data_IF_857730477116
#
_entry.id   IF_857730477116
#
_cell.length_a   1.000
_cell.length_b   1.000
_cell.length_c   1.000
_cell.angle_alpha   90.00
_cell.angle_beta   90.00
_cell.angle_gamma   90.00
#
_symmetry.space_group_name_H-M   'P 1'
#
loop_
_entity.id
_entity.type
_entity.pdbx_description
1 polymer ?
#
# COMPACT_ATOMS: atom_id res chain seq x y z
N UNK A 1 36.32 1.73 -12.15
CA UNK A 1 34.91 1.22 -11.15
C UNK A 1 35.34 1.46 -9.79
N UNK A 2 36.14 1.64 -8.92
CA UNK A 2 36.36 1.78 -7.86
C UNK A 2 36.48 3.24 -7.41
N UNK A 3 37.33 3.92 -8.30
CA UNK A 3 37.42 5.26 -8.37
C UNK A 3 36.12 6.29 -8.57
N UNK A 4 35.46 5.55 -9.50
CA UNK A 4 34.11 5.91 -9.78
C UNK A 4 33.06 6.04 -8.90
N UNK A 5 33.15 5.08 -8.20
CA UNK A 5 32.06 4.00 -7.05
C UNK A 5 32.31 5.65 -6.13
N UNK A 6 33.53 5.92 -5.52
CA UNK A 6 34.00 6.50 -4.57
C UNK A 6 33.58 8.50 -4.54
N UNK A 7 33.50 8.51 -6.00
CA UNK A 7 33.04 9.46 -6.80
C UNK A 7 31.83 9.81 -6.30
N UNK A 8 30.87 9.06 -6.81
CA UNK A 8 29.37 8.85 -6.37
C UNK A 8 29.01 8.85 -4.88
N UNK A 9 29.60 8.50 -4.25
CA UNK A 9 29.37 8.26 -2.71
C UNK A 9 30.21 9.71 -2.06
N UNK A 10 30.80 10.34 -2.66
CA UNK A 10 31.12 11.95 -2.00
C UNK A 10 30.18 12.64 -2.57
N UNK A 11 29.52 12.42 -4.17
CA UNK A 11 29.12 13.46 -4.49
C UNK A 11 27.38 13.09 -3.51
N UNK A 12 26.61 11.79 -3.55
CA UNK A 12 25.89 11.84 -2.81
C UNK A 12 25.49 11.84 -1.28
N UNK A 13 26.94 11.76 -0.42
CA UNK A 13 26.75 12.50 0.80
C UNK A 13 26.90 14.05 0.69
N UNK A 14 27.75 14.81 -0.07
CA UNK A 14 27.23 16.75 -0.20
C UNK A 14 26.03 16.95 -0.80
N UNK A 15 25.55 16.11 -1.68
CA UNK A 15 24.34 16.50 -2.01
C UNK A 15 23.06 16.22 -0.36
N UNK A 16 23.44 15.12 -0.21
CA UNK A 16 22.22 14.62 1.60
C UNK A 16 22.39 15.60 2.44
N UNK A 17 23.93 15.59 2.55
CA UNK A 17 24.04 17.12 3.32
C UNK A 17 23.03 18.22 3.15
N UNK A 18 23.12 18.74 2.38
CA UNK A 18 22.62 20.39 1.83
C UNK A 18 20.93 19.55 1.69
N UNK A 19 20.60 18.45 1.20
CA UNK A 19 19.05 17.61 1.20
C UNK A 19 18.39 17.67 2.43
N UNK A 20 19.10 16.72 3.65
CA UNK A 20 18.19 16.95 4.83
C UNK A 20 18.43 18.34 5.55
N UNK A 21 19.26 18.98 5.13
CA UNK A 21 19.23 20.65 5.86
C UNK A 21 18.02 21.34 5.46
N UNK A 22 18.06 21.26 4.44
CA UNK A 22 16.43 21.84 3.64
C UNK A 22 15.33 21.19 4.03
N UNK A 23 14.98 19.99 3.82
CA UNK A 23 13.77 18.76 4.07
C UNK A 23 13.42 19.35 5.36
N UNK A 24 14.84 19.24 6.25
CA UNK A 24 13.99 19.34 7.83
C UNK A 24 13.43 21.12 8.14
N UNK A 25 14.32 22.21 7.85
CA UNK A 25 13.50 23.23 7.51
C UNK A 25 12.48 23.40 7.06
N UNK A 26 11.75 22.67 5.75
CA UNK A 26 10.66 22.68 5.32
C UNK A 26 9.33 21.94 5.82
N UNK A 27 9.62 20.76 6.73
CA UNK A 27 9.33 20.35 8.08
C UNK A 27 8.81 21.21 8.62
N UNK A 28 10.14 21.70 9.19
CA UNK A 28 9.89 22.96 10.56
C UNK A 28 8.48 24.76 9.96
N UNK A 29 8.94 24.61 8.77
CA UNK A 29 8.37 25.85 8.54
C UNK A 29 6.56 25.85 8.17
N UNK A 30 6.54 24.09 8.05
CA UNK A 30 4.66 23.80 7.33
C UNK A 30 4.46 23.28 8.81
N UNK A 31 5.02 22.66 9.64
CA UNK A 31 5.06 21.87 11.11
C UNK A 31 4.35 21.15 10.98
N UNK A 32 5.24 19.92 9.93
CA UNK A 32 5.12 18.72 9.22
C UNK A 32 5.88 17.66 10.37
N UNK A 33 5.49 16.98 10.39
CA UNK A 33 6.21 15.26 11.28
C UNK A 33 6.54 14.57 10.10
N UNK A 34 7.35 13.30 9.96
CA UNK A 34 7.43 12.20 9.63
C UNK A 34 7.39 11.28 10.58
N UNK A 35 6.96 9.74 10.35
CA UNK A 35 6.79 9.21 11.14
C UNK A 35 8.21 8.61 12.28
N UNK A 36 9.23 9.25 11.25
CA UNK A 36 10.49 8.86 12.26
C UNK A 36 10.53 9.93 13.06
N UNK A 37 10.12 11.21 12.52
CA UNK A 37 9.84 11.85 13.90
C UNK A 37 9.54 12.56 14.93
N UNK A 38 7.61 11.36 14.76
CA UNK A 38 7.46 10.76 15.98
C UNK A 38 7.94 10.51 16.99
N UNK A 39 8.52 9.55 16.46
CA UNK A 39 9.26 8.27 17.18
C UNK A 39 10.51 9.03 18.04
N UNK A 40 11.02 9.79 17.25
CA UNK A 40 12.46 10.61 17.47
C UNK A 40 12.07 11.60 18.74
N UNK A 41 10.97 12.62 18.55
CA UNK A 41 10.09 13.32 19.20
C UNK A 41 9.78 13.12 20.58
N UNK A 42 9.11 11.76 20.44
CA UNK A 42 8.65 10.69 21.65
C UNK A 42 9.62 10.61 22.54
N UNK A 43 11.10 9.70 22.19
CA UNK A 43 12.19 9.77 22.69
C UNK A 43 12.68 10.57 23.20
N UNK A 44 12.55 11.57 23.13
CA UNK A 44 13.31 12.81 23.58
C UNK A 44 12.80 13.31 24.43
N UNK A 45 11.09 13.90 24.20
CA UNK A 45 10.21 14.17 25.59
C UNK A 45 11.06 12.66 26.54
N UNK A 46 10.67 11.65 26.88
CA UNK A 46 11.21 10.85 27.80
C UNK A 46 12.42 11.00 28.35
N UNK A 47 13.60 11.45 27.33
CA UNK A 47 14.88 11.20 27.69
C UNK A 47 15.44 12.40 28.56
N UNK A 48 14.69 13.53 27.93
CA UNK A 48 15.00 14.99 28.23
C UNK A 48 15.10 15.32 30.06
N UNK A 49 16.16 15.98 30.74
CA UNK A 49 16.27 15.48 32.00
C UNK A 49 15.40 17.01 32.53
N UNK A 50 15.00 18.00 31.69
CA UNK A 50 14.16 19.28 32.27
C UNK A 50 12.66 18.69 32.07
N UNK A 51 12.63 17.84 31.21
CA UNK A 51 10.87 17.52 30.64
C UNK A 51 10.67 16.22 31.00
N UNK A 52 11.41 15.26 31.45
CA UNK A 52 11.53 13.75 31.24
C UNK A 52 10.73 13.38 32.78
N UNK A 53 10.64 14.14 33.75
CA UNK A 53 10.26 13.81 35.11
C UNK A 53 8.34 14.26 34.96
N UNK A 54 8.41 15.37 34.63
CA UNK A 54 7.03 16.11 34.26
C UNK A 54 6.07 15.20 33.57
N UNK A 55 7.12 14.74 32.39
CA UNK A 55 6.19 14.23 31.23
C UNK A 55 5.68 12.36 31.76
N UNK A 56 6.61 11.83 32.43
CA UNK A 56 6.62 10.82 32.63
C UNK A 56 5.37 10.52 33.94
N UNK A 57 5.76 11.54 35.22
CA UNK A 57 4.72 11.85 36.13
C UNK A 57 3.10 11.83 35.87
N UNK A 58 3.40 12.46 34.75
CA UNK A 58 1.76 12.84 34.29
C UNK A 58 1.21 11.42 33.37
N UNK A 59 2.51 10.67 32.84
CA UNK A 59 1.51 9.34 32.26
C UNK A 59 1.91 8.30 33.34
N UNK A 60 2.42 8.48 34.47
CA UNK A 60 2.64 7.23 35.33
C UNK A 60 1.09 7.47 36.06
N UNK A 61 0.41 8.55 35.90
CA UNK A 61 -0.86 8.57 36.24
C UNK A 61 -1.93 8.08 35.30
N UNK A 62 -1.56 7.12 34.39
CA UNK A 62 -2.70 6.77 33.10
C UNK A 62 -2.38 5.45 32.68
N UNK A 63 -0.84 5.24 32.95
CA UNK A 63 -0.80 3.89 32.33
C UNK A 63 -0.43 2.95 33.44
N UNK A 64 -1.25 1.48 33.39
CA UNK A 64 -1.35 0.80 34.55
C UNK A 64 -0.89 -0.95 33.81
N UNK A 65 -1.39 -0.51 32.59
CA UNK A 65 -0.42 -2.07 31.71
C UNK A 65 -0.32 -2.06 30.36
N UNK A 66 1.07 -2.57 29.94
CA UNK A 66 1.54 -2.13 28.53
C UNK A 66 1.17 -3.32 28.32
N UNK A 67 1.03 -3.64 26.71
CA UNK A 67 0.94 -4.67 26.49
C UNK A 67 1.23 -4.39 24.69
N UNK A 68 2.58 -5.33 24.38
CA UNK A 68 3.17 -5.35 22.74
C UNK A 68 3.24 -6.38 21.97
N UNK A 69 2.14 -6.08 21.32
CA UNK A 69 1.95 -7.33 20.27
C UNK A 69 3.40 -6.96 18.68
N UNK A 70 3.66 -8.26 18.34
CA UNK A 70 4.84 -7.99 17.22
C UNK A 70 6.06 -7.44 17.77
N UNK A 71 6.30 -8.13 18.95
CA UNK A 71 7.97 -7.53 19.32
C UNK A 71 8.59 -7.76 18.57
N UNK A 72 8.74 -8.32 17.56
CA UNK A 72 10.03 -8.62 16.76
C UNK A 72 10.53 -7.46 15.51
N UNK A 73 8.93 -6.70 15.31
CA UNK A 73 9.03 -5.91 14.22
C UNK A 73 9.21 -4.36 15.25
N UNK A 74 9.46 -4.03 16.57
CA UNK A 74 9.81 -2.93 17.06
C UNK A 74 11.37 -2.31 16.56
N UNK A 75 11.41 -1.12 16.76
CA UNK A 75 12.89 -0.97 16.60
C UNK A 75 13.38 -0.42 17.64
N UNK A 76 14.54 -0.26 17.80
CA UNK A 76 15.50 -0.02 18.93
C UNK A 76 15.12 1.64 19.46
N UNK A 77 14.75 2.22 18.86
CA UNK A 77 14.16 3.65 19.19
C UNK A 77 12.90 3.46 20.18
N UNK A 78 12.14 2.42 19.63
CA UNK A 78 11.00 2.42 20.07
C UNK A 78 10.78 1.95 21.42
N UNK A 79 12.00 0.57 21.42
CA UNK A 79 12.11 -0.23 22.44
C UNK A 79 12.61 0.80 23.62
N UNK A 80 13.51 2.05 23.56
CA UNK A 80 13.90 2.89 24.35
C UNK A 80 12.61 3.79 24.70
N UNK A 81 11.79 3.97 24.36
CA UNK A 81 10.24 4.84 24.32
C UNK A 81 9.48 3.74 25.73
N UNK A 82 9.74 2.13 25.30
CA UNK A 82 9.10 1.53 26.01
C UNK A 82 9.93 1.38 27.05
N UNK A 83 10.94 1.19 27.40
CA UNK A 83 11.94 0.98 28.79
C UNK A 83 11.61 2.26 29.23
N UNK A 84 11.31 3.34 29.05
CA UNK A 84 10.93 4.49 29.93
C UNK A 84 9.75 4.39 30.37
N UNK A 85 8.54 4.52 29.85
CA UNK A 85 7.68 3.99 30.12
C UNK A 85 7.19 2.53 31.31
N UNK A 86 8.13 1.95 31.27
CA UNK A 86 7.74 0.82 31.97
C UNK A 86 8.81 1.26 32.86
N UNK A 87 9.74 2.02 33.28
CA UNK A 87 10.35 2.00 34.52
C UNK A 87 10.04 2.28 36.00
N UNK A 88 8.44 2.90 35.60
CA UNK A 88 8.06 2.88 37.33
C UNK A 88 7.25 1.37 37.25
N UNK A 89 7.19 0.47 36.85
CA UNK A 89 6.84 -0.64 37.09
C UNK A 89 7.72 -1.85 37.56
N UNK A 90 8.88 -1.31 37.98
CA UNK A 90 9.82 -1.92 38.31
C UNK A 90 10.38 -1.20 39.61
N UNK A 91 10.43 -0.17 39.75
CA UNK A 91 11.41 0.92 40.62
C UNK A 91 10.98 1.41 41.54
N UNK A 92 10.37 0.40 42.50
CA UNK A 92 9.79 0.19 43.66
C UNK A 92 8.48 0.85 44.07
N UNK A 93 8.13 1.21 45.56
CA UNK A 93 6.86 2.05 45.63
C UNK A 93 6.85 3.24 45.40
N UNK A 94 5.71 3.36 44.11
CA UNK A 94 5.30 4.25 43.19
C UNK A 94 4.32 4.99 44.34
N UNK A 95 4.06 6.37 43.99
CA UNK A 95 3.04 6.97 45.01
C UNK A 95 1.34 6.39 44.91
N UNK A 96 1.18 5.55 43.98
CA UNK A 96 0.16 4.52 43.95
C UNK A 96 0.40 2.70 44.45
N UNK A 97 0.72 2.63 45.48
CA UNK A 97 0.72 1.11 45.95
C UNK A 97 0.02 0.03 45.69
N UNK A 98 -0.95 0.23 45.23
CA UNK A 98 -2.77 -0.48 44.87
C UNK A 98 -2.67 -1.08 43.72
N UNK A 99 -1.94 -0.33 42.83
CA UNK A 99 -2.62 -0.61 41.30
C UNK A 99 -1.26 -1.85 40.73
N UNK A 100 -2.08 -3.01 40.28
CA UNK A 100 -1.14 -3.73 39.71
C UNK A 100 -0.90 -3.64 38.07
N UNK A 101 0.30 -2.92 38.40
CA UNK A 101 0.47 -2.77 37.02
C UNK A 101 1.28 -4.11 36.31
N UNK A 102 1.22 -4.11 34.76
CA UNK A 102 1.92 -5.54 34.23
C UNK A 102 2.26 -5.35 32.60
N UNK A 103 3.29 -5.60 32.65
CA UNK A 103 3.81 -5.71 31.26
C UNK A 103 3.53 -7.17 30.64
N UNK A 104 3.26 -6.84 29.10
CA UNK A 104 3.10 -8.27 28.34
C UNK A 104 3.55 -8.05 27.16
N UNK A 105 4.49 -8.61 26.78
CA UNK A 105 5.08 -8.66 25.48
C UNK A 105 5.12 -10.23 24.19
N UNK A 106 4.56 -10.09 23.33
CA UNK A 106 4.53 -11.28 22.41
C UNK A 106 5.32 -11.16 20.92
N UNK A 107 5.58 -12.09 20.63
CA UNK A 107 6.34 -12.10 19.21
C UNK A 107 6.78 -13.01 19.07
N UNK A 108 7.50 -13.17 17.66
CA UNK A 108 7.81 -14.61 17.17
C UNK A 108 9.33 -13.86 16.42
N UNK A 109 10.53 -14.15 16.54
CA UNK A 109 11.67 -13.58 15.90
C UNK A 109 11.60 -14.55 14.60
N UNK A 110 10.92 -15.19 13.94
CA UNK A 110 10.95 -15.77 12.47
C UNK A 110 9.87 -15.41 12.03
N UNK A 111 8.90 -14.49 12.28
CA UNK A 111 8.04 -13.78 11.80
C UNK A 111 8.83 -12.29 11.41
N UNK A 112 9.78 -12.01 11.79
CA UNK A 112 10.52 -10.59 11.64
C UNK A 112 10.40 -10.05 9.88
N UNK A 113 10.17 -8.70 9.72
CA UNK A 113 10.01 -8.96 8.19
C UNK A 113 10.37 -7.08 7.84
N UNK A 114 10.16 -6.52 9.50
CA UNK A 114 10.32 -5.12 8.74
C UNK A 114 11.60 -4.81 9.54
N UNK A 115 12.81 -5.42 8.69
CA UNK A 115 14.37 -4.89 9.10
C UNK A 115 14.64 -3.98 8.38
N UNK A 116 13.93 -3.74 7.21
CA UNK A 116 14.34 -2.43 6.15
C UNK A 116 13.77 -0.97 6.64
N UNK A 117 13.00 -1.39 7.88
CA UNK A 117 12.03 -0.69 8.47
C UNK A 117 12.77 0.00 9.78
N UNK A 118 14.25 -0.47 10.11
CA UNK A 118 14.73 -0.46 11.50
C UNK A 118 14.41 -1.46 12.16
N UNK A 119 13.54 -2.75 12.22
CA UNK A 119 13.42 -3.82 13.06
C UNK A 119 14.55 -4.58 13.47
N UNK A 120 14.39 -4.46 14.63
CA UNK A 120 16.50 -5.35 15.29
C UNK A 120 15.60 -6.66 15.74
N UNK A 121 16.11 -7.83 15.23
CA UNK A 121 15.66 -9.32 16.40
C UNK A 121 16.44 -9.02 17.45
N UNK A 122 17.97 -9.30 16.95
CA UNK A 122 18.91 -9.10 17.88
C UNK A 122 18.26 -7.87 19.37
N UNK A 123 17.43 -6.99 19.27
CA UNK A 123 16.93 -6.07 20.35
C UNK A 123 16.25 -6.85 21.33
N UNK A 124 15.17 -7.31 20.60
CA UNK A 124 14.19 -8.05 21.13
C UNK A 124 14.75 -9.06 22.20
N UNK A 125 16.23 -9.81 22.12
CA UNK A 125 16.97 -10.51 22.88
C UNK A 125 17.40 -9.74 23.95
N UNK A 126 17.87 -8.99 23.95
CA UNK A 126 18.93 -7.45 24.51
C UNK A 126 17.80 -7.32 25.59
N UNK A 127 16.29 -6.92 25.26
CA UNK A 127 15.36 -6.25 25.52
C UNK A 127 14.85 -7.12 26.72
N UNK A 128 14.59 -8.21 26.13
CA UNK A 128 14.07 -9.50 27.13
C UNK A 128 14.61 -9.72 28.32
N UNK A 129 16.33 -9.84 28.21
CA UNK A 129 17.13 -9.63 28.97
C UNK A 129 17.09 -8.91 30.52
N UNK A 130 17.24 -7.61 29.88
CA UNK A 130 17.94 -6.08 30.16
C UNK A 130 16.18 -6.11 31.33
N UNK A 131 14.80 -6.50 30.83
CA UNK A 131 13.39 -6.72 31.64
C UNK A 131 13.55 -7.76 32.85
N UNK A 132 13.69 -9.15 32.06
CA UNK A 132 14.36 -9.95 33.12
C UNK A 132 14.81 -9.57 34.08
N UNK A 133 16.02 -9.19 33.94
CA UNK A 133 16.96 -8.19 35.61
C UNK A 133 16.46 -7.58 36.23
N UNK A 134 15.69 -6.75 35.30
CA UNK A 134 15.43 -5.34 36.04
C UNK A 134 14.14 -6.03 37.14
N UNK A 135 13.23 -6.81 36.72
CA UNK A 135 11.84 -7.24 36.93
C UNK A 135 12.48 -8.32 37.94
N UNK A 136 13.56 -8.80 38.08
CA UNK A 136 14.08 -9.93 39.10
C UNK A 136 14.28 -8.83 40.25
N UNK A 137 15.53 -7.91 40.08
CA UNK A 137 15.72 -7.12 40.55
C UNK A 137 14.83 -6.21 41.91
N UNK A 138 13.51 -5.86 41.11
CA UNK A 138 12.64 -5.81 41.79
C UNK A 138 11.45 -6.52 42.45
N UNK A 139 11.99 -7.76 42.58
CA UNK A 139 11.15 -9.29 43.31
C UNK A 139 9.56 -9.04 42.84
N UNK A 140 9.79 -9.11 41.72
CA UNK A 140 8.34 -9.11 40.59
C UNK A 140 8.71 -9.79 39.16
N UNK A 141 9.36 -11.24 39.22
CA UNK A 141 10.02 -11.78 37.91
C UNK A 141 8.70 -11.97 36.96
N UNK A 142 9.79 -11.55 35.51
CA UNK A 142 8.59 -11.91 34.86
C UNK A 142 8.52 -13.53 34.69
N UNK A 143 7.40 -13.48 33.78
CA UNK A 143 7.02 -14.98 33.90
C UNK A 143 7.01 -15.14 32.26
N UNK A 144 8.28 -16.27 31.87
CA UNK A 144 8.36 -16.57 30.37
C UNK A 144 7.53 -17.88 30.15
N UNK A 145 6.61 -17.42 29.47
CA UNK A 145 5.96 -18.57 28.46
C UNK A 145 5.82 -19.00 26.52
N UNK A 146 6.32 -20.08 26.54
CA UNK A 146 6.01 -20.47 24.36
C UNK A 146 5.00 -21.09 24.84
N UNK A 147 4.77 -20.12 23.40
CA UNK A 147 3.17 -20.92 22.83
C UNK A 147 3.27 -22.33 21.85
N UNK A 148 3.75 -23.09 22.42
CA UNK A 148 4.07 -24.32 21.42
C UNK A 148 2.36 -24.70 20.31
N UNK A 149 1.52 -24.82 20.76
CA UNK A 149 0.10 -25.32 19.72
C UNK A 149 -0.29 -23.68 19.04
N UNK A 150 -0.45 -24.32 17.66
CA UNK A 150 -0.93 -23.25 16.82
C UNK A 150 -2.36 -23.79 16.71
N UNK A 151 -3.45 -22.68 16.72
CA UNK A 151 -4.90 -22.97 16.25
C UNK A 151 -5.17 -22.54 15.28
N UNK A 152 -4.39 -22.37 14.54
CA UNK A 152 -4.54 -22.08 12.90
C UNK A 152 -4.28 -22.63 11.54
N UNK A 153 -3.18 -23.44 11.90
CA UNK A 153 -2.64 -24.30 10.69
C UNK A 153 -2.54 -25.70 11.04
N UNK A 154 -3.00 -26.70 9.93
CA UNK A 154 -3.12 -28.03 10.25
C UNK A 154 -1.53 -28.45 10.24
N UNK A 155 -1.92 -29.81 10.51
CA UNK A 155 -0.46 -30.60 11.14
C UNK A 155 0.64 -30.67 9.71
N UNK A 156 0.11 -30.71 8.57
CA UNK A 156 0.63 -31.18 7.57
C UNK A 156 1.43 -29.60 7.02
N UNK A 157 0.54 -28.39 6.81
CA UNK A 157 1.56 -27.33 6.91
C UNK A 157 2.52 -27.32 7.86
N UNK A 158 2.21 -27.21 9.12
CA UNK A 158 3.42 -27.05 10.15
C UNK A 158 4.45 -27.66 10.04
N UNK A 159 4.30 -29.26 9.75
CA UNK A 159 5.26 -30.15 9.73
C UNK A 159 5.77 -29.62 8.47
N UNK A 160 5.52 -28.66 7.49
CA UNK A 160 6.23 -28.80 6.15
C UNK A 160 7.00 -27.43 6.54
N UNK A 161 6.98 -26.57 7.22
CA UNK A 161 7.11 -25.26 7.74
C UNK A 161 8.12 -25.64 8.42
N UNK A 162 8.28 -26.39 9.49
CA UNK A 162 9.21 -26.91 10.18
C UNK A 162 10.60 -27.45 9.65
N UNK A 163 10.25 -28.55 8.46
CA UNK A 163 10.86 -29.05 7.63
C UNK A 163 12.14 -27.98 6.74
N UNK A 164 11.44 -26.88 6.54
CA UNK A 164 12.12 -25.39 5.78
C UNK A 164 13.02 -24.87 7.00
N UNK A 165 12.69 -24.59 7.82
CA UNK A 165 13.02 -23.94 8.87
C UNK A 165 14.18 -25.06 9.68
N UNK A 166 14.19 -26.42 9.70
CA UNK A 166 15.41 -27.19 10.02
C UNK A 166 16.41 -26.97 9.30
N UNK A 167 16.54 -26.71 7.80
CA UNK A 167 17.87 -26.67 6.50
C UNK A 167 18.67 -26.14 7.15
N UNK A 168 20.03 -26.61 7.45
CA UNK A 168 21.34 -25.75 7.18
C UNK A 168 21.24 -24.56 6.90
N UNK A 169 20.76 -24.09 5.70
CA UNK A 169 21.23 -22.89 4.90
C UNK A 169 19.93 -21.84 5.49
N UNK A 170 19.05 -22.63 6.19
CA UNK A 170 17.95 -21.59 7.00
C UNK A 170 18.28 -21.09 8.16
N UNK A 171 18.95 -22.25 9.09
CA UNK A 171 19.26 -22.19 10.51
C UNK A 171 20.88 -20.98 10.32
N UNK A 172 19.98 -20.19 10.87
CA UNK A 172 20.99 -18.81 11.75
C UNK A 172 20.98 -19.35 13.05
N UNK A 173 22.94 -19.56 13.27
CA UNK A 173 22.88 -20.37 14.58
C UNK A 173 22.53 -19.49 15.80
N UNK A 174 22.39 -18.47 15.86
CA UNK A 174 22.17 -17.39 16.90
C UNK A 174 21.15 -16.87 16.95
N UNK A 175 19.88 -16.82 15.95
CA UNK A 175 19.05 -15.79 15.77
C UNK A 175 17.04 -16.62 16.60
N UNK A 176 17.38 -17.67 15.32
CA UNK A 176 16.03 -18.54 15.65
C UNK A 176 16.58 -19.89 16.71
N UNK A 177 15.79 -19.03 17.77
CA UNK A 177 15.64 -19.94 19.38
C UNK A 177 15.64 -21.43 18.53
N UNK A 178 16.13 -22.79 18.82
CA UNK A 178 16.22 -24.17 18.85
C UNK A 178 14.39 -24.51 18.37
N UNK A 179 14.26 -25.18 17.77
CA UNK A 179 12.96 -25.12 16.98
C UNK A 179 12.43 -26.41 17.69
N UNK A 180 12.02 -26.05 18.95
CA UNK A 180 10.41 -26.65 19.28
C UNK A 180 9.77 -26.77 18.07
N UNK A 181 9.32 -28.17 17.88
CA UNK A 181 8.41 -28.39 16.42
C UNK A 181 7.27 -27.84 16.54
N UNK A 182 6.88 -26.90 15.62
CA UNK A 182 4.75 -26.65 15.98
C UNK A 182 3.91 -27.58 16.26
N UNK A 183 3.15 -27.47 17.28
CA UNK A 183 2.11 -28.50 17.32
C UNK A 183 0.90 -28.13 16.96
N UNK A 184 0.24 -28.84 15.98
CA UNK A 184 -1.23 -28.52 15.85
C UNK A 184 -2.48 -28.55 17.08
N UNK A 185 -3.09 -27.85 17.19
CA UNK A 185 -4.40 -28.07 17.77
C UNK A 185 -5.26 -29.03 17.45
N UNK A 186 -5.28 -28.32 16.40
CA UNK A 186 -6.29 -29.38 15.36
C UNK A 186 -5.49 -30.74 14.80
N UNK A 187 -5.26 -31.68 15.30
CA UNK A 187 -4.46 -32.72 14.65
C UNK A 187 -5.27 -33.65 13.88
N UNK A 188 -6.36 -33.39 14.22
CA UNK A 188 -7.07 -34.02 12.34
C UNK A 188 -7.42 -33.52 11.63
N UNK A 189 -6.72 -32.19 11.73
CA UNK A 189 -7.31 -30.92 10.55
C UNK A 189 -6.54 -31.38 9.60
N UNK A 190 -7.60 -31.49 8.49
CA UNK A 190 -6.73 -32.18 7.02
C UNK A 190 -5.97 -30.49 6.24
N UNK A 191 -5.08 -30.90 5.69
CA UNK A 191 -4.08 -29.94 4.96
C UNK A 191 -2.97 -30.64 3.73
N UNK A 192 -3.06 -29.97 3.05
CA UNK A 192 -2.14 -29.87 1.85
C UNK A 192 -0.89 -29.12 1.34
N UNK A 193 -0.22 -29.64 0.91
CA UNK A 193 0.91 -28.64 0.26
C UNK A 193 1.85 -28.90 -1.03
N UNK A 194 1.20 -28.12 -2.03
CA UNK A 194 1.88 -28.34 -3.64
C UNK A 194 2.75 -27.40 -3.71
N UNK A 195 3.81 -28.09 -4.21
CA UNK A 195 5.01 -27.39 -5.18
C UNK A 195 4.89 -27.14 -6.57
N UNK A 196 4.67 -26.21 -7.11
CA UNK A 196 4.55 -26.46 -8.72
C UNK A 196 5.79 -25.70 -9.34
N UNK A 197 6.36 -26.65 -10.17
CA UNK A 197 7.65 -26.42 -11.09
C UNK A 197 7.53 -25.11 -11.98
N UNK A 198 8.63 -24.17 -11.44
CA UNK A 198 9.21 -23.19 -12.01
C UNK A 198 8.80 -23.29 -13.47
N UNK A 199 8.16 -21.79 -13.84
CA UNK A 199 8.10 -21.55 -15.31
C UNK A 199 8.98 -21.17 -15.83
N UNK A 200 9.69 -21.52 -16.80
CA UNK A 200 10.87 -21.31 -17.49
C UNK A 200 11.04 -20.31 -18.47
N UNK A 201 11.17 -19.18 -18.46
CA UNK A 201 11.95 -18.22 -19.13
C UNK A 201 11.28 -18.56 -20.93
N UNK A 202 10.23 -18.14 -21.62
CA UNK A 202 10.30 -18.05 -22.96
C UNK A 202 11.58 -17.69 -23.48
N UNK A 203 12.30 -18.41 -24.48
CA UNK A 203 12.91 -17.63 -25.81
C UNK A 203 12.03 -16.31 -26.14
N UNK A 204 12.99 -15.23 -26.60
CA UNK A 204 12.60 -14.29 -26.74
C UNK A 204 12.31 -14.25 -28.25
N UNK A 205 11.11 -14.28 -29.09
CA UNK A 205 11.41 -14.55 -30.22
C UNK A 205 11.97 -13.48 -31.15
N UNK A 206 12.68 -14.15 -32.13
CA UNK A 206 14.08 -12.71 -32.63
C UNK A 206 13.60 -11.89 -33.75
N UNK A 207 12.15 -12.27 -33.91
CA UNK A 207 11.87 -11.04 -34.51
C UNK A 207 10.22 -10.68 -34.05
N UNK A 208 10.23 -9.07 -33.28
CA UNK A 208 9.32 -8.81 -33.04
C UNK A 208 8.95 -7.54 -33.42
N UNK A 209 7.40 -7.88 -34.56
CA UNK A 209 7.21 -6.70 -35.39
C UNK A 209 7.04 -5.39 -34.66
N UNK A 210 7.95 -4.41 -35.35
CA UNK A 210 8.15 -3.02 -34.75
C UNK A 210 7.38 -2.37 -34.36
N UNK A 211 5.84 -2.73 -34.66
CA UNK A 211 4.95 -2.16 -34.14
C UNK A 211 4.24 -2.77 -33.09
N UNK A 212 4.96 -3.96 -32.13
CA UNK A 212 4.41 -4.58 -31.13
C UNK A 212 4.76 -3.75 -30.15
N UNK A 213 3.37 -3.17 -28.55
CA UNK A 213 3.75 -2.56 -28.11
C UNK A 213 5.40 -2.88 -26.85
N UNK A 214 6.22 -2.15 -26.89
CA UNK A 214 7.03 -2.33 -26.52
C UNK A 214 7.42 -2.72 -25.12
N UNK A 215 6.54 -2.32 -24.55
CA UNK A 215 6.18 -2.28 -22.81
C UNK A 215 4.88 -3.41 -22.04
N UNK A 216 4.48 -3.88 -23.28
CA UNK A 216 3.20 -4.96 -22.94
C UNK A 216 3.59 -6.66 -22.78
N UNK A 217 3.91 -7.11 -21.53
CA UNK A 217 4.28 -8.38 -22.02
C UNK A 217 3.70 -9.00 -22.72
N UNK A 218 3.97 -10.18 -23.74
CA UNK A 218 3.55 -10.63 -24.83
C UNK A 218 3.02 -12.28 -23.79
N UNK A 219 2.00 -12.82 -24.91
CA UNK A 219 1.03 -13.87 -24.29
C UNK A 219 2.13 -15.25 -23.42
N UNK A 220 3.40 -15.21 -24.65
CA UNK A 220 4.68 -16.39 -23.92
C UNK A 220 5.50 -16.12 -22.54
N UNK A 221 4.86 -14.81 -22.02
CA UNK A 221 5.16 -14.13 -20.89
C UNK A 221 5.38 -15.35 -19.71
N UNK A 222 6.92 -15.85 -19.20
CA UNK A 222 6.60 -16.55 -18.16
C UNK A 222 5.72 -15.48 -17.09
N UNK A 223 5.26 -14.98 -16.51
CA UNK A 223 4.55 -14.12 -15.54
C UNK A 223 3.02 -13.71 -15.73
N UNK A 224 2.85 -14.22 -17.38
CA UNK A 224 1.23 -14.58 -17.77
C UNK A 224 1.02 -15.49 -18.04
N UNK A 225 2.04 -16.74 -17.84
CA UNK A 225 1.57 -18.37 -18.34
C UNK A 225 1.45 -18.50 -16.91
N UNK A 226 2.03 -18.12 -16.09
CA UNK A 226 1.64 -18.22 -14.03
C UNK A 226 0.49 -17.37 -13.62
N UNK A 227 0.04 -16.52 -14.10
CA UNK A 227 -1.35 -16.20 -13.34
C UNK A 227 -2.47 -16.92 -14.16
N UNK A 228 -1.89 -16.91 -15.69
CA UNK A 228 -3.05 -17.95 -16.04
C UNK A 228 -3.31 -18.85 -15.53
N UNK A 229 -2.75 -20.17 -15.50
CA UNK A 229 -2.35 -21.19 -14.35
C UNK A 229 -2.83 -21.37 -13.38
N UNK A 230 -2.29 -20.18 -12.15
CA UNK A 230 -3.54 -19.59 -10.87
C UNK A 230 -4.52 -19.57 -11.24
N UNK A 231 -5.38 -18.35 -12.02
CA UNK A 231 -6.60 -18.41 -12.37
C UNK A 231 -7.43 -19.39 -13.20
N UNK A 232 -6.80 -20.42 -13.61
CA UNK A 232 -7.24 -21.89 -14.31
C UNK A 232 -7.71 -22.72 -13.21
N UNK A 233 -6.70 -22.58 -12.16
CA UNK A 233 -6.82 -23.61 -10.41
C UNK A 233 -7.74 -23.40 -9.85
N UNK A 234 -7.66 -22.29 -9.65
CA UNK A 234 -8.66 -21.49 -8.73
C UNK A 234 -9.98 -21.66 -9.25
N UNK A 235 -10.38 -21.02 -10.64
CA UNK A 235 -11.43 -21.99 -11.45
C UNK A 235 -11.92 -23.51 -11.23
N UNK A 236 -11.05 -23.97 -11.54
CA UNK A 236 -11.77 -25.48 -11.00
C UNK A 236 -11.41 -25.90 -10.00
N UNK A 237 -11.01 -25.07 -9.03
CA UNK A 237 -11.43 -25.78 -7.77
C UNK A 237 -12.68 -24.74 -7.33
N UNK A 238 -13.21 -24.19 -7.44
CA UNK A 238 -14.38 -23.09 -7.42
C UNK A 238 -15.62 -24.22 -7.86
N UNK A 239 -15.42 -24.51 -9.34
CA UNK A 239 -16.41 -25.38 -10.21
C UNK A 239 -16.25 -26.48 -9.63
N UNK A 240 -15.41 -27.20 -9.30
CA UNK A 240 -15.12 -28.83 -8.55
C UNK A 240 -16.37 -28.82 -7.18
N UNK A 241 -16.52 -29.93 -6.85
CA UNK A 241 -17.59 -30.59 -5.36
C UNK A 241 -16.33 -30.47 -4.50
N UNK A 242 -15.30 -30.25 -4.57
CA UNK A 242 -13.91 -30.19 -3.41
C UNK A 242 -14.72 -29.33 -2.15
N UNK A 243 -14.55 -30.21 -1.12
CA UNK A 243 -14.92 -29.24 -0.19
C UNK A 243 -13.33 -29.09 0.80
N UNK A 244 -13.53 -28.19 1.80
CA UNK A 244 -12.60 -27.36 2.63
C UNK A 244 -13.10 -27.65 4.15
N UNK A 245 -12.48 -27.69 5.44
CA UNK A 245 -12.51 -27.39 6.15
C UNK A 245 -13.24 -25.77 7.00
N UNK A 246 -14.31 -25.78 7.66
CA UNK A 246 -14.29 -24.79 8.19
C UNK A 246 -14.41 -24.63 9.35
N UNK A 247 -14.12 -23.56 10.32
CA UNK A 247 -13.60 -23.98 11.64
C UNK A 247 -14.93 -23.41 12.38
N UNK A 248 -15.54 -24.13 12.88
CA UNK A 248 -17.22 -24.16 14.37
C UNK A 248 -16.75 -24.49 15.21
N UNK A 249 -16.30 -23.31 16.13
CA UNK A 249 -16.07 -23.40 17.80
C UNK A 249 -15.03 -24.42 17.70
N UNK A 250 -14.91 -25.34 18.16
CA UNK A 250 -13.48 -26.00 18.71
C UNK A 250 -13.33 -27.22 17.45
N UNK A 251 -14.40 -27.53 16.61
CA UNK A 251 -14.62 -28.31 15.56
C UNK A 251 -14.55 -27.64 14.03
N UNK A 252 -14.51 -28.26 13.18
CA UNK A 252 -14.44 -28.09 11.69
C UNK A 252 -15.77 -29.04 10.75
N UNK A 253 -16.00 -27.98 10.29
CA UNK A 253 -17.14 -28.29 9.01
C UNK A 253 -16.66 -28.19 7.72
N UNK A 254 -17.03 -29.35 6.66
CA UNK A 254 -16.58 -29.73 5.15
C UNK A 254 -17.48 -28.65 4.47
N UNK A 255 -16.96 -27.69 3.99
CA UNK A 255 -18.17 -27.10 2.73
C UNK A 255 -17.50 -26.93 1.47
N UNK A 256 -18.32 -26.27 0.59
CA UNK A 256 -17.72 -25.85 -0.65
C UNK A 256 -16.90 -24.93 -0.62
N UNK A 257 -15.25 -25.09 -1.37
CA UNK A 257 -14.89 -23.92 -1.97
C UNK A 257 -15.64 -22.38 -1.96
N UNK A 258 -14.70 -21.27 -1.84
CA UNK A 258 -15.60 -19.97 -2.34
C UNK A 258 -14.25 -19.45 -2.56
N UNK A 259 -14.63 -17.89 -3.19
CA UNK A 259 -13.83 -16.87 -3.68
C UNK A 259 -12.84 -16.29 -2.61
N UNK A 260 -13.67 -16.11 -1.56
CA UNK A 260 -13.37 -15.90 -0.21
C UNK A 260 -12.07 -16.74 0.42
N UNK A 261 -11.88 -18.11 -0.22
CA UNK A 261 -10.80 -18.84 0.49
C UNK A 261 -9.34 -18.41 0.02
N UNK A 262 -9.44 -17.99 -0.98
CA UNK A 262 -8.03 -17.72 -1.47
C UNK A 262 -7.33 -16.62 -1.40
N UNK A 263 -5.95 -16.11 -0.83
CA UNK A 263 -5.39 -15.49 -0.38
C UNK A 263 -3.97 -15.80 -1.65
N UNK A 264 -3.77 -14.85 -2.23
CA UNK A 264 -2.75 -14.95 -2.87
C UNK A 264 -1.78 -13.93 -2.90
N UNK A 265 -0.61 -14.18 -2.31
CA UNK A 265 0.91 -14.00 -1.86
C UNK A 265 1.66 -13.37 -2.77
N UNK A 266 2.01 -12.66 -3.20
CA UNK A 266 3.51 -12.37 -3.97
C UNK A 266 4.72 -11.35 -2.77
N UNK A 267 5.75 -11.49 -3.47
CA UNK A 267 7.17 -10.81 -2.85
C UNK A 267 6.49 -9.05 -2.97
N UNK A 268 6.74 -8.64 -4.42
CA UNK A 268 6.66 -7.41 -4.51
C UNK A 268 4.98 -6.95 -5.42
N UNK A 269 4.98 -6.01 -5.97
CA UNK A 269 3.68 -5.60 -6.49
C UNK A 269 4.30 -4.98 -8.23
N UNK A 270 4.41 -6.70 -8.78
CA UNK A 270 5.57 -6.05 -10.17
C UNK A 270 4.21 -6.82 -11.12
N UNK A 271 4.82 -6.51 -12.33
CA UNK A 271 4.06 -7.15 -13.51
C UNK A 271 3.42 -8.78 -13.32
N UNK A 272 3.32 -9.79 -12.35
CA UNK A 272 2.68 -10.52 -12.34
C UNK A 272 1.58 -10.68 -11.28
N UNK A 273 1.91 -9.58 -10.29
CA UNK A 273 0.73 -8.64 -9.72
C UNK A 273 -0.46 -8.52 -10.32
N UNK A 274 -0.55 -7.50 -11.77
CA UNK A 274 -1.17 -7.37 -12.61
C UNK A 274 -1.70 -8.30 -12.85
N UNK A 275 -0.96 -9.33 -14.06
CA UNK A 275 -1.55 -10.54 -14.28
C UNK A 275 -2.18 -11.55 -13.93
N UNK A 276 -1.91 -11.80 -12.70
CA UNK A 276 -2.97 -12.13 -11.80
C UNK A 276 -4.55 -11.33 -11.57
N UNK A 277 -4.47 -10.35 -11.35
CA UNK A 277 -5.23 -9.70 -11.67
C UNK A 277 -6.07 -9.78 -12.70
N UNK A 278 -5.91 -9.54 -13.26
CA UNK A 278 -6.33 -9.49 -15.17
C UNK A 278 -6.95 -11.04 -15.33
N UNK A 279 -5.73 -11.64 -15.19
CA UNK A 279 -6.51 -13.36 -15.30
C UNK A 279 -7.40 -13.90 -14.43
N UNK A 280 -7.61 -13.44 -13.33
CA UNK A 280 -8.69 -13.55 -12.43
C UNK A 280 -10.10 -13.36 -13.02
N UNK A 281 -10.13 -11.89 -13.63
CA UNK A 281 -11.18 -10.97 -13.99
C UNK A 281 -11.26 -11.62 -15.29
N UNK A 282 -10.86 -11.90 -16.26
CA UNK A 282 -11.05 -12.54 -17.64
C UNK A 282 -11.43 -13.83 -17.36
N UNK A 283 -11.55 -14.49 -16.28
CA UNK A 283 -12.72 -15.58 -15.85
C UNK A 283 -13.77 -15.46 -15.23
N UNK A 284 -13.86 -13.93 -15.30
CA UNK A 284 -15.49 -14.10 -14.60
C UNK A 284 -15.16 -14.38 -12.74
N UNK A 285 -13.33 -14.65 -12.28
CA UNK A 285 -13.58 -15.02 -10.96
C UNK A 285 -13.62 -13.73 -10.19
N UNK A 286 -14.82 -13.33 -8.56
CA UNK A 286 -14.54 -12.28 -8.32
C UNK A 286 -13.28 -11.90 -7.15
N UNK A 287 -12.34 -11.36 -7.66
CA UNK A 287 -11.15 -10.84 -7.22
C UNK A 287 -11.10 -9.27 -6.54
N UNK A 288 -10.36 -9.60 -5.19
CA UNK A 288 -10.48 -7.82 -4.77
C UNK A 288 -9.47 -6.67 -6.01
N UNK A 289 -9.43 -6.25 -6.50
CA UNK A 289 -8.56 -5.80 -7.27
C UNK A 289 -7.20 -5.20 -6.41
N UNK A 290 -6.36 -4.44 -7.11
CA UNK A 290 -5.38 -3.48 -6.17
C UNK A 290 -5.37 -2.85 -4.89
N UNK A 291 -5.32 -3.00 -3.64
CA UNK A 291 -6.08 -2.43 -2.21
C UNK A 291 -4.84 -1.09 -1.74
N UNK A 292 -4.38 -0.48 -3.22
CA UNK A 292 -3.46 0.56 -2.91
C UNK A 292 -3.84 1.33 -4.56
N UNK A 293 -4.48 2.01 -5.10
CA UNK A 293 -4.34 2.90 -5.87
C UNK A 293 -3.18 3.82 -6.02
N UNK A 294 -2.60 3.67 -7.39
CA UNK A 294 -2.01 4.82 -7.63
C UNK A 294 -2.41 5.49 -8.64
N UNK A 295 -2.97 6.50 -8.16
CA UNK A 295 -4.30 7.46 -8.47
C UNK A 295 -3.92 7.89 -10.02
N UNK A 296 -2.79 8.39 -10.38
CA UNK A 296 -2.03 8.88 -11.02
C UNK A 296 -2.31 7.79 -12.76
N UNK A 297 -2.03 6.79 -12.22
CA UNK A 297 -1.99 5.82 -13.31
C UNK A 297 -3.42 5.01 -14.09
N UNK A 298 -4.45 5.70 -13.11
CA UNK A 298 -6.03 5.07 -13.31
C UNK A 298 -6.65 6.26 -14.32
N UNK A 299 -7.55 5.33 -16.13
CA UNK A 299 -7.47 6.32 -16.67
C UNK A 299 -8.92 7.49 -16.46
N UNK A 300 -9.40 7.57 -15.51
CA UNK A 300 -10.47 8.12 -15.37
C UNK A 300 -9.52 9.52 -14.15
N UNK A 301 -8.80 9.26 -13.46
CA UNK A 301 -7.88 10.55 -13.34
C UNK A 301 -6.85 10.80 -14.46
N UNK A 302 -6.46 10.47 -14.86
CA UNK A 302 -6.09 11.04 -16.02
C UNK A 302 -6.38 11.58 -17.41
N UNK A 303 -7.97 11.46 -17.40
CA UNK A 303 -8.91 12.20 -18.09
C UNK A 303 -9.49 13.20 -17.61
N UNK A 304 -9.54 13.65 -16.50
CA UNK A 304 -9.81 14.61 -15.46
C UNK A 304 -8.44 15.28 -15.51
N UNK A 305 -7.47 15.00 -15.03
CA UNK A 305 -6.47 15.90 -15.19
C UNK A 305 -6.09 16.21 -16.60
N UNK A 306 -6.10 15.78 -17.44
CA UNK A 306 -6.06 16.19 -18.74
C UNK A 306 -7.51 17.15 -19.09
N UNK A 307 -8.37 17.41 -18.38
CA UNK A 307 -9.62 18.24 -18.94
C UNK A 307 -8.92 19.52 -17.89
N UNK A 308 -8.01 19.35 -16.82
CA UNK A 308 -7.95 19.68 -15.76
C UNK A 308 -6.49 20.95 -16.28
N UNK A 309 -5.78 20.05 -16.93
CA UNK A 309 -4.35 20.73 -17.70
C UNK A 309 -5.00 21.60 -19.10
N UNK A 310 -5.75 21.07 -19.98
CA UNK A 310 -6.47 21.96 -20.93
C UNK A 310 -6.86 23.29 -20.37
N UNK A 311 -7.66 23.27 -19.55
CA UNK A 311 -8.47 24.44 -18.67
C UNK A 311 -7.18 25.43 -18.31
N UNK A 312 -6.15 24.85 -17.55
CA UNK A 312 -4.97 25.51 -17.41
C UNK A 312 -4.25 26.21 -18.90
N UNK A 313 -4.15 25.56 -19.80
CA UNK A 313 -3.03 25.86 -20.95
C UNK A 313 -4.15 25.65 -22.08
N UNK A 314 -5.07 26.65 -22.22
CA UNK A 314 -5.76 26.22 -23.96
C UNK A 314 -5.46 25.71 -25.10
N UNK A 315 -4.21 26.32 -24.93
CA UNK A 315 -3.39 25.95 -25.82
C UNK A 315 -2.80 24.34 -25.92
N UNK A 316 -2.82 23.69 -25.10
CA UNK A 316 -2.51 22.70 -25.24
C UNK A 316 -3.41 21.47 -25.96
N UNK A 317 -3.14 20.96 -27.22
CA UNK A 317 -3.90 20.12 -28.01
C UNK A 317 -3.81 19.27 -27.50
N UNK A 318 -2.72 18.13 -26.87
CA UNK A 318 -2.87 16.75 -26.32
C UNK A 318 -3.68 16.64 -25.95
N UNK A 319 -3.72 17.17 -24.44
CA UNK A 319 -4.66 17.77 -23.33
C UNK A 319 -6.19 17.57 -23.50
N UNK A 320 -6.02 18.85 -24.99
CA UNK A 320 -7.17 19.10 -25.03
C UNK A 320 -8.06 17.57 -26.15
N UNK A 321 -7.30 17.00 -27.17
CA UNK A 321 -7.40 15.93 -28.38
C UNK A 321 -7.98 14.50 -26.42
N UNK A 322 -7.08 14.60 -26.04
CA UNK A 322 -7.34 13.24 -24.36
C UNK A 322 -8.86 13.81 -23.83
N UNK A 323 -9.08 14.96 -23.90
CA UNK A 323 -10.49 15.04 -23.48
C UNK A 323 -11.51 14.94 -24.00
N UNK A 324 -11.23 15.16 -25.32
CA UNK A 324 -12.56 15.24 -26.48
C UNK A 324 -12.94 13.42 -26.78
N UNK A 325 -11.68 12.95 -26.80
CA UNK A 325 -11.92 11.00 -26.86
C UNK A 325 -11.88 10.35 -25.67
N UNK A 326 -11.92 11.18 -24.25
CA UNK A 326 -12.62 10.79 -22.90
C UNK A 326 -13.85 10.29 -22.89
N UNK A 327 -14.46 9.45 -22.09
CA UNK A 327 -15.94 9.60 -21.69
C UNK A 327 -16.48 10.33 -21.54
N UNK A 328 -16.02 11.63 -21.28
CA UNK A 328 -16.64 12.74 -21.04
C UNK A 328 -17.12 13.17 -22.10
N UNK A 329 -16.53 13.21 -23.05
CA UNK A 329 -16.98 13.92 -24.38
C UNK A 329 -17.15 12.27 -25.94
N UNK A 330 -16.79 11.39 -25.30
CA UNK A 330 -16.66 9.95 -26.11
C UNK A 330 -16.77 10.29 -27.43
N UNK A 331 -15.55 11.27 -27.65
CA UNK A 331 -15.21 11.09 -29.75
C UNK A 331 -14.63 10.18 -30.32
N UNK A 332 -14.73 9.81 -31.60
CA UNK A 332 -14.39 8.81 -32.28
C UNK A 332 -13.15 9.76 -32.75
N UNK A 333 -11.80 8.25 -33.21
CA UNK A 333 -10.73 8.92 -34.28
C UNK A 333 -11.06 9.82 -35.23
N UNK A 334 -12.31 9.61 -36.09
CA UNK A 334 -12.99 10.37 -36.96
C UNK A 334 -13.13 11.68 -36.62
N UNK A 335 -13.76 12.04 -35.94
CA UNK A 335 -14.09 13.28 -35.15
C UNK A 335 -12.79 14.41 -34.79
N UNK A 336 -11.88 13.68 -33.44
CA UNK A 336 -10.59 14.23 -33.49
C UNK A 336 -9.90 14.54 -34.86
N UNK A 337 -10.02 13.50 -35.51
CA UNK A 337 -8.90 13.66 -36.98
C UNK A 337 -9.81 14.96 -37.58
N UNK A 338 -11.24 14.96 -38.20
CA UNK A 338 -11.68 15.45 -38.88
C UNK A 338 -11.67 16.88 -38.40
N UNK A 339 -11.37 17.44 -36.80
CA UNK A 339 -10.97 18.94 -36.30
C UNK A 339 -10.08 19.10 -36.24
N UNK A 340 -8.99 18.08 -36.27
CA UNK A 340 -7.54 18.39 -36.50
C UNK A 340 -6.62 18.58 -37.90
N UNK A 341 -7.44 17.67 -38.55
CA UNK A 341 -6.84 17.59 -39.87
C UNK A 341 -6.94 18.74 -40.74
N UNK A 342 -6.23 19.81 -41.57
CA UNK A 342 -6.27 20.72 -42.57
C UNK A 342 -6.82 21.79 -41.83
N UNK A 343 -6.44 21.94 -40.57
CA UNK A 343 -6.83 23.46 -39.62
C UNK A 343 -5.93 24.05 -40.08
N UNK A 344 -6.72 25.31 -39.85
CA UNK A 344 -5.98 26.34 -40.27
C UNK A 344 -4.77 27.44 -38.82
N UNK A 345 -5.85 27.26 -38.04
CA UNK A 345 -4.93 27.49 -36.34
C UNK A 345 -3.73 26.68 -36.36
N UNK A 346 -3.14 27.13 -35.60
CA UNK A 346 -2.18 26.42 -34.64
C UNK A 346 -2.44 25.64 -33.74
N UNK A 347 -3.69 26.13 -33.15
CA UNK A 347 -4.16 25.36 -31.70
C UNK A 347 -5.50 24.88 -31.92
N UNK A 348 -5.75 23.96 -31.36
CA UNK A 348 -6.89 22.69 -32.04
C UNK A 348 -8.28 23.28 -30.72
N UNK A 349 -7.76 24.32 -30.01
CA UNK A 349 -8.91 24.73 -29.19
C UNK A 349 -9.43 25.72 -29.98
N UNK A 350 -8.70 27.01 -30.76
CA UNK A 350 -9.27 27.69 -32.16
C UNK A 350 -9.88 27.09 -33.24
N UNK A 351 -9.48 26.04 -33.37
CA UNK A 351 -10.36 25.21 -34.65
C UNK A 351 -11.63 25.10 -33.94
N UNK A 352 -11.68 23.97 -33.00
CA UNK A 352 -12.98 23.89 -31.99
C UNK A 352 -14.11 24.97 -31.66
N UNK A 353 -13.15 26.09 -31.28
CA UNK A 353 -14.12 27.84 -31.45
C UNK A 353 -14.38 28.03 -32.63
N UNK A 354 -13.83 28.31 -34.00
CA UNK A 354 -14.46 28.66 -35.07
C UNK A 354 -15.60 27.82 -35.88
N UNK A 355 -15.39 26.27 -35.51
CA UNK A 355 -16.47 25.11 -35.73
C UNK A 355 -17.34 25.03 -34.18
N UNK A 356 -17.40 25.96 -33.87
CA UNK A 356 -18.85 25.65 -32.40
C UNK A 356 -19.92 25.42 -33.12
N UNK A 357 -20.38 25.84 -33.75
CA UNK A 357 -21.77 25.56 -34.96
C UNK A 357 -22.13 23.80 -35.10
N UNK A 358 -20.39 23.32 -35.01
CA UNK A 358 -20.61 21.77 -35.83
C UNK A 358 -21.04 20.96 -34.31
N UNK A 359 -19.80 21.81 -33.21
CA UNK A 359 -19.52 20.98 -32.19
C UNK A 359 -20.45 21.66 -30.89
N UNK A 360 -21.45 22.02 -30.85
CA UNK A 360 -21.88 22.91 -29.97
C UNK A 360 -21.64 22.82 -28.56
N UNK A 361 -22.06 21.28 -28.16
CA UNK A 361 -21.93 20.54 -26.74
C UNK A 361 -20.49 21.04 -26.54
N UNK A 362 -19.15 20.75 -26.80
CA UNK A 362 -18.34 20.48 -26.38
C UNK A 362 -17.84 21.78 -26.21
N UNK A 363 -18.04 22.89 -27.20
CA UNK A 363 -17.93 24.16 -27.18
C UNK A 363 -18.54 24.54 -25.74
N UNK A 364 -19.57 24.77 -25.97
CA UNK A 364 -20.46 25.71 -24.96
C UNK A 364 -19.76 25.07 -23.80
N UNK A 365 -19.72 23.50 -23.02
CA UNK A 365 -19.35 23.21 -21.55
C UNK A 365 -18.06 23.26 -21.60
N UNK A 366 -17.03 23.53 -22.52
CA UNK A 366 -14.96 23.51 -21.98
C UNK A 366 -15.41 25.13 -21.96
N UNK A 367 -15.57 25.51 -22.88
CA UNK A 367 -16.06 27.37 -23.16
C UNK A 367 -16.55 27.98 -21.72
N UNK A 368 -17.42 27.55 -20.76
CA UNK A 368 -17.86 27.47 -19.71
C UNK A 368 -16.85 27.55 -18.34
N UNK A 369 -16.33 25.98 -18.65
CA UNK A 369 -15.23 25.75 -17.91
C UNK A 369 -14.33 26.87 -17.40
N UNK A 370 -13.52 27.16 -18.66
CA UNK A 370 -11.91 28.34 -19.35
C UNK A 370 -13.45 29.74 -18.58
N UNK A 371 -14.03 29.92 -18.93
CA UNK A 371 -14.48 31.07 -18.10
C UNK A 371 -14.72 30.97 -16.50
N UNK A 372 -14.71 30.02 -16.32
CA UNK A 372 -15.26 29.10 -14.53
C UNK A 372 -13.93 29.56 -13.59
N UNK A 373 -12.89 29.24 -14.77
CA UNK A 373 -11.56 29.05 -14.21
C UNK A 373 -10.85 30.28 -12.56
N UNK A 374 -11.21 31.66 -13.11
CA UNK A 374 -10.59 32.54 -12.21
C UNK A 374 -11.39 32.20 -10.62
N UNK A 375 -12.37 31.94 -11.08
CA UNK A 375 -13.58 31.89 -9.84
C UNK A 375 -13.49 30.58 -9.00
N UNK A 376 -13.64 29.38 -9.33
CA UNK A 376 -13.37 28.36 -9.16
C UNK A 376 -12.37 27.60 -8.67
N UNK A 377 -12.66 26.92 -8.18
CA UNK A 377 -10.98 25.94 -6.70
C UNK A 377 -11.13 24.91 -8.11
N UNK A 378 -10.13 23.88 -7.94
CA UNK A 378 -9.73 22.90 -8.53
C UNK A 378 -10.75 21.68 -8.05
N UNK A 379 -11.17 21.74 -6.86
CA UNK A 379 -12.29 20.82 -6.51
C UNK A 379 -13.51 21.11 -7.10
N UNK A 380 -14.06 22.51 -7.39
CA UNK A 380 -15.22 22.81 -7.99
C UNK A 380 -15.24 22.66 -9.28
N UNK A 381 -14.21 22.39 -9.99
CA UNK A 381 -13.76 22.55 -11.31
C UNK A 381 -14.08 21.08 -11.45
N UNK A 382 -13.88 20.51 -10.93
CA UNK A 382 -13.52 18.94 -11.03
C UNK A 382 -15.28 18.66 -10.45
N UNK A 383 -16.24 18.60 -9.67
CA UNK A 383 -17.22 18.62 -9.41
C UNK A 383 -18.23 19.07 -9.98
N UNK A 384 -17.85 20.06 -11.01
CA UNK A 384 -18.78 20.70 -12.40
C UNK A 384 -19.02 19.99 -13.16
N UNK A 385 -17.57 19.64 -13.81
CA UNK A 385 -17.40 18.23 -15.09
C UNK A 385 -17.86 17.46 -14.31
N UNK A 386 -18.40 16.83 -13.36
CA UNK A 386 -18.20 15.38 -12.65
C UNK A 386 -20.12 15.06 -12.71
N UNK A 387 -20.59 16.35 -12.24
CA UNK A 387 -22.09 16.52 -11.47
C UNK A 387 -22.72 17.19 -12.90
N UNK A 388 -22.67 18.84 -13.10
CA UNK A 388 -23.37 19.19 -14.03
C UNK A 388 -23.25 18.69 -15.34
N UNK A 389 -22.00 18.05 -15.80
CA UNK A 389 -21.56 17.82 -17.30
C UNK A 389 -21.89 15.96 -17.26
N UNK A 390 -22.47 15.68 -16.24
CA UNK A 390 -22.39 14.17 -16.08
C UNK A 390 -21.20 13.66 -16.62
N UNK A 391 -20.44 14.19 -16.18
CA UNK A 391 -18.73 13.30 -16.22
C UNK A 391 -18.69 11.86 -15.37
N UNK A 392 -19.35 11.84 -14.12
CA UNK A 392 -19.21 10.93 -13.53
C UNK A 392 -19.51 9.74 -14.38
N UNK A 393 -20.73 10.07 -14.70
CA UNK A 393 -21.48 9.08 -15.19
C UNK A 393 -21.06 8.34 -16.51
N UNK A 394 -20.48 9.22 -17.24
CA UNK A 394 -19.98 8.94 -18.60
C UNK A 394 -18.76 7.91 -18.25
N UNK A 395 -18.25 8.43 -17.55
CA UNK A 395 -16.99 7.76 -16.90
C UNK A 395 -16.96 6.43 -16.48
N UNK A 396 -18.30 5.99 -15.26
CA UNK A 396 -18.29 5.02 -14.82
C UNK A 396 -18.86 3.65 -15.46
N UNK A 397 -20.00 4.29 -16.78
CA UNK A 397 -20.26 3.84 -17.73
C UNK A 397 -19.55 2.85 -18.79
N UNK A 398 -18.38 3.52 -18.85
CA UNK A 398 -17.27 2.95 -19.75
C UNK A 398 -15.90 2.70 -19.12
N UNK A 399 -15.85 3.07 -18.04
CA UNK A 399 -14.46 2.37 -17.59
C UNK A 399 -14.79 1.11 -16.61
N UNK A 400 -16.36 1.34 -15.55
CA UNK A 400 -16.72 0.62 -14.73
C UNK A 400 -16.82 1.42 -13.35
N UNK A 401 -17.58 0.39 -12.63
CA UNK A 401 -17.94 1.22 -10.75
C UNK A 401 -16.20 1.21 -10.55
N UNK A 402 -15.64 0.61 -10.86
CA UNK A 402 -14.20 0.84 -10.15
C UNK A 402 -13.50 2.03 -10.33
N UNK A 403 -13.95 3.06 -11.27
CA UNK A 403 -13.30 4.63 -11.48
C UNK A 403 -14.25 4.79 -10.83
N UNK A 404 -14.82 4.85 -9.78
CA UNK A 404 -15.77 5.59 -8.40
C UNK A 404 -14.64 5.89 -7.72
N UNK A 405 -14.30 4.85 -7.25
CA UNK A 405 -13.32 4.79 -6.40
C UNK A 405 -12.10 6.18 -6.51
N UNK A 406 -11.44 6.06 -7.85
CA UNK A 406 -10.37 6.83 -8.48
C UNK A 406 -11.31 7.98 -8.20
N UNK A 407 -12.04 8.88 -8.79
CA UNK A 407 -12.90 10.21 -8.90
C UNK A 407 -12.87 11.21 -7.26
N UNK A 408 -13.41 9.87 -6.37
CA UNK A 408 -13.80 10.15 -5.42
C UNK A 408 -12.15 10.66 -4.37
N UNK A 409 -11.29 10.04 -4.88
CA UNK A 409 -9.80 9.54 -3.99
C UNK A 409 -9.25 11.24 -4.88
N UNK A 410 -9.67 11.65 -6.42
CA UNK A 410 -8.98 13.05 -6.58
C UNK A 410 -9.86 14.09 -6.19
N UNK A 411 -10.69 14.18 -5.72
CA UNK A 411 -11.83 15.09 -5.01
C UNK A 411 -11.74 15.17 -4.01
N UNK A 412 -11.32 14.20 -3.28
CA UNK A 412 -10.51 14.05 -1.60
C UNK A 412 -9.26 15.12 -1.88
N UNK A 413 -8.58 14.35 -2.31
CA UNK A 413 -6.74 15.02 -3.23
C UNK A 413 -6.90 16.71 -2.98
N UNK A 414 -8.11 16.72 -4.48
CA UNK A 414 -8.41 18.45 -4.41
C UNK A 414 -8.29 19.23 -3.05
N UNK A 415 -9.63 18.76 -2.08
CA UNK A 415 -9.78 19.31 -0.72
C UNK A 415 -8.46 19.58 0.20
N UNK A 416 -7.96 18.88 -0.26
CA UNK A 416 -6.74 18.75 0.89
C UNK A 416 -5.60 19.70 0.62
N UNK A 417 -5.17 19.49 -0.88
CA UNK A 417 -4.49 20.69 -1.39
C UNK A 417 -5.09 21.96 -1.40
N UNK A 418 -6.41 21.95 -1.36
CA UNK A 418 -7.06 23.34 -1.21
C UNK A 418 -6.73 24.56 0.18
N UNK A 419 -6.34 23.00 1.64
CA UNK A 419 -6.31 23.29 2.66
C UNK A 419 -4.97 23.66 3.29
N UNK A 420 -3.97 22.91 2.50
CA UNK A 420 -2.64 23.06 2.85
C UNK A 420 -1.76 24.00 1.88
N UNK A 421 -2.42 24.60 0.73
CA UNK A 421 -1.57 25.41 -0.16
C UNK A 421 -2.65 26.54 -0.77
N UNK A 422 -1.69 27.30 -1.23
CA UNK A 422 -2.72 28.26 -2.38
C UNK A 422 -3.51 27.82 -3.41
N UNK A 423 -4.82 27.84 -3.03
CA UNK A 423 -5.83 27.18 -4.24
C UNK A 423 -5.90 27.47 -5.82
N UNK A 424 -4.94 27.33 -6.42
CA UNK A 424 -4.72 27.41 -7.67
C UNK A 424 -4.77 25.96 -8.51
N UNK A 425 -4.78 26.61 -9.85
CA UNK A 425 -5.27 25.14 -11.27
C UNK A 425 -4.00 24.72 -11.21
N UNK A 426 -3.28 25.53 -11.48
CA UNK A 426 -1.40 25.08 -11.82
C UNK A 426 -0.64 24.39 -10.95
N UNK A 427 -0.93 25.31 -9.87
CA UNK A 427 -0.37 24.65 -8.29
C UNK A 427 -0.76 22.92 -8.31
N UNK A 428 -1.88 22.89 -8.19
CA UNK A 428 -2.75 21.49 -7.86
C UNK A 428 -2.11 20.77 -9.40
N UNK A 429 -2.53 21.34 -10.31
CA UNK A 429 -1.85 20.11 -10.88
C UNK A 429 0.05 19.43 -11.40
N UNK A 430 0.68 20.65 -10.45
CA UNK A 430 1.96 20.43 -10.46
C UNK A 430 2.44 19.31 -9.37
N UNK A 431 1.27 19.68 -7.78
CA UNK A 431 1.63 19.19 -6.61
C UNK A 431 1.18 17.57 -7.13
N UNK A 432 -0.07 17.16 -7.83
CA UNK A 432 -0.14 16.15 -7.87
C UNK A 432 0.47 15.13 -8.66
N UNK A 433 1.20 15.80 -9.79
CA UNK A 433 2.21 15.01 -10.74
C UNK A 433 3.18 14.53 -10.06
N UNK A 434 3.94 15.28 -9.31
CA UNK A 434 5.13 15.31 -8.67
C UNK A 434 5.06 14.03 -7.14
N UNK A 435 3.81 14.20 -6.96
CA UNK A 435 3.59 13.45 -5.66
C UNK A 435 3.11 12.51 -5.83
N UNK A 436 3.20 10.99 -5.73
CA UNK A 436 2.99 9.52 -6.05
C UNK A 436 2.34 8.96 -5.51
N UNK A 437 0.61 9.53 -5.10
CA UNK A 437 -0.57 9.53 -4.17
C UNK A 437 -0.57 7.98 -4.67
N UNK A 438 -0.43 7.34 -3.34
CA UNK A 438 -0.90 5.52 -3.57
C UNK A 438 -2.03 5.83 -2.53
N UNK A 439 -3.55 5.55 -3.29
CA UNK A 439 -4.39 5.64 -2.36
C UNK A 439 -4.94 4.01 -1.74
N UNK A 440 -5.03 4.00 -0.62
CA UNK A 440 -5.65 2.75 -0.17
C UNK A 440 -6.96 3.05 -0.26
N UNK A 441 -7.02 1.86 -0.70
CA UNK A 441 -8.95 1.21 -1.05
C UNK A 441 -9.57 0.84 0.18
N UNK A 442 -10.97 1.70 0.56
CA UNK A 442 -11.63 0.88 1.52
C UNK A 442 -12.44 -0.23 0.71
N UNK A 443 -11.80 -1.33 1.43
CA UNK A 443 -12.08 -2.95 0.67
C UNK A 443 -13.24 -2.67 1.74
N UNK A 444 -14.16 -2.45 0.69
CA UNK A 444 -15.81 -2.62 1.20
C UNK A 444 -16.05 -4.57 1.38
N UNK A 445 -16.29 -4.28 2.94
CA UNK A 445 -16.55 -5.85 3.31
C UNK A 445 -17.25 -6.52 2.08
N UNK A 446 -17.25 -7.38 1.18
CA UNK A 446 -17.30 -8.38 0.52
C UNK A 446 -16.65 -9.69 1.11
N UNK A 447 -17.42 -10.58 1.75
CA UNK A 447 -16.70 -11.63 2.35
C UNK A 447 -16.03 -12.65 1.02
N UNK A 448 -17.03 -12.12 0.13
CA UNK A 448 -16.49 -13.73 -1.03
C UNK A 448 -15.48 -13.28 -1.99
N UNK A 449 -14.61 -12.57 -1.84
CA UNK A 449 -13.58 -12.11 -3.50
C UNK A 449 -11.88 -12.94 -3.02
N UNK A 450 -11.66 -13.24 -3.87
CA UNK A 450 -10.15 -13.40 -3.99
C UNK A 450 -9.35 -12.31 -3.43
N UNK A 451 -8.22 -12.38 -2.67
CA UNK A 451 -7.28 -11.49 -2.40
C UNK A 451 -5.99 -11.79 -2.55
N UNK A 452 -5.82 -10.47 -3.46
CA UNK A 452 -4.40 -10.81 -4.26
C UNK A 452 -3.24 -9.04 -2.89
N UNK A 453 -2.17 -9.84 -2.18
CA UNK A 453 -1.54 -8.75 -1.80
C UNK A 453 -0.04 -9.31 -1.57
N UNK A 454 0.82 -8.45 -0.85
CA UNK A 454 2.12 -8.66 -0.75
C UNK A 454 2.16 -9.12 0.45
N UNK A 455 3.43 -10.16 0.88
CA UNK A 455 3.69 -10.81 2.07
C UNK A 455 3.58 -9.88 3.39
N UNK A 456 4.20 -8.55 2.61
CA UNK A 456 3.98 -7.01 4.24
C UNK A 456 2.42 -7.10 4.50
N UNK A 457 1.95 -7.15 3.15
CA UNK A 457 0.10 -6.34 3.06
C UNK A 457 -0.40 -7.54 4.17
N UNK A 458 0.15 -8.84 4.13
CA UNK A 458 -0.81 -9.65 5.21
C UNK A 458 -0.36 -10.10 6.59
N UNK A 459 0.67 -9.62 6.62
CA UNK A 459 0.96 -8.82 8.20
C UNK A 459 0.30 -8.11 9.46
N UNK A 460 -0.55 -8.61 10.37
CA UNK A 460 -1.37 -7.67 10.88
C UNK A 460 -2.77 -7.37 10.19
#
# INVERSE_FOLDING_TARGET
IAYEASEKICALYDFSRVFLSHYTNEKLLRGWLDFDDLILKAQNLLVDPSIAAWVLYRLDGGIDHILIDEAQDTSPTQWKIIEKLSQEFYAGEGSRDKTNRTLFVVGDKKQSIYSFQGADTSELNRIQKEFKKRFEEAAKPLKELSLQYSFRSSPTILKFVDKILDKPEVKQPNELGGSEGHISFFSKLPGRVNLWPAINKAEQPKDTEWQSPVDMPGKEDERVRLANLIADQINTLISSKNLIPERTGNDYIMRKIRAGDFLILVQRRSVLFHEIIKACKKRGLPILGADRLKLMEELAVKDLIALLSFLSTPQDDLSLATVLKSPLFNWSEKQLFNLAHDRQDRFLWEELKKRSHVFRHEYSVLNNLIYSIDYLRPYELLEKMLNQYEGRANLISRLGVEAEDAIDALLSLSIDYEKQETPSLTGFLSWVSTSGFEIKRQLSSQKNQIRVMTIHGAKG
#
